data_IF_989262894558
#
_entry.id   IF_989262894558
#
_cell.length_a   1.000
_cell.length_b   1.000
_cell.length_c   1.000
_cell.angle_alpha   90.00
_cell.angle_beta   90.00
_cell.angle_gamma   90.00
#
_symmetry.space_group_name_H-M   'P 1'
#
loop_
_entity.id
_entity.type
_entity.pdbx_description
1 polymer ?
#
# COMPACT_ATOMS: atom_id res chain seq x y z
N UNK A 1 9.81 11.94 -23.74
CA UNK A 1 10.84 10.75 -23.67
C UNK A 1 11.58 10.63 -22.36
N UNK A 2 11.79 11.70 -21.89
CA UNK A 2 12.37 12.23 -20.11
C UNK A 2 11.74 11.18 -19.25
N UNK A 3 10.61 11.78 -19.31
CA UNK A 3 9.92 10.91 -17.83
C UNK A 3 10.04 9.52 -17.62
N UNK A 4 9.93 8.89 -18.91
CA UNK A 4 9.41 7.06 -18.84
C UNK A 4 11.00 6.72 -18.50
N UNK A 5 11.87 7.50 -19.05
CA UNK A 5 13.54 7.13 -18.77
C UNK A 5 13.50 6.94 -17.24
N UNK A 6 12.93 8.37 -16.53
CA UNK A 6 13.59 7.97 -15.13
C UNK A 6 12.88 6.87 -14.31
N UNK A 7 11.55 6.67 -14.58
CA UNK A 7 10.97 5.42 -14.62
C UNK A 7 11.21 4.62 -14.45
N UNK A 8 11.46 4.15 -15.95
CA UNK A 8 12.40 2.65 -16.27
C UNK A 8 13.74 2.77 -15.08
N UNK A 9 14.59 4.06 -15.13
CA UNK A 9 15.76 3.95 -14.55
C UNK A 9 15.54 3.66 -12.90
N UNK A 10 14.75 4.35 -11.89
CA UNK A 10 14.21 4.19 -11.26
C UNK A 10 13.86 2.63 -10.51
N UNK A 11 12.90 2.57 -11.39
CA UNK A 11 12.38 0.91 -10.88
C UNK A 11 13.85 0.14 -11.30
N UNK A 12 14.68 -0.11 -12.20
CA UNK A 12 15.82 -1.07 -12.30
C UNK A 12 16.66 -0.85 -10.88
N UNK A 13 16.77 0.58 -10.68
CA UNK A 13 17.62 1.10 -9.49
C UNK A 13 17.05 0.24 -8.14
N UNK A 14 15.56 0.35 -8.24
CA UNK A 14 15.16 -0.14 -6.95
C UNK A 14 14.82 -1.64 -6.89
N UNK A 15 14.26 -2.39 -7.89
CA UNK A 15 14.48 -3.71 -8.66
C UNK A 15 16.09 -4.24 -7.81
N UNK A 16 17.10 -3.96 -7.66
CA UNK A 16 18.25 -4.06 -7.81
C UNK A 16 18.61 -4.09 -6.09
N UNK A 17 17.34 -3.69 -5.28
CA UNK A 17 17.40 -3.54 -3.89
C UNK A 17 17.07 -5.18 -3.14
N UNK A 18 17.96 -5.38 -2.37
CA UNK A 18 17.96 -6.70 -1.51
C UNK A 18 16.28 -6.74 -0.73
N UNK A 19 15.81 -5.66 -0.36
CA UNK A 19 14.60 -5.58 0.57
C UNK A 19 13.23 -6.09 -0.42
N UNK A 20 13.32 -6.01 -1.76
CA UNK A 20 12.04 -6.65 -2.87
C UNK A 20 12.17 -7.88 -2.67
N UNK A 21 13.61 -8.53 -3.20
CA UNK A 21 14.02 -10.28 -2.98
C UNK A 21 13.43 -10.87 -1.52
N UNK A 22 13.50 -10.20 -0.61
CA UNK A 22 12.90 -10.63 0.70
C UNK A 22 11.41 -10.55 0.34
N UNK A 23 11.02 -9.17 0.25
CA UNK A 23 9.41 -9.48 -0.14
C UNK A 23 9.04 -10.65 -0.98
N UNK A 24 9.35 -10.36 -1.90
CA UNK A 24 8.83 -11.88 -3.14
C UNK A 24 9.24 -13.17 -2.10
N UNK A 25 10.12 -13.31 -1.43
CA UNK A 25 10.61 -14.35 -1.08
C UNK A 25 9.55 -14.51 0.19
N UNK A 26 9.25 -14.06 0.89
CA UNK A 26 8.11 -13.57 1.68
C UNK A 26 6.82 -14.38 0.99
N UNK A 27 6.42 -13.52 0.10
CA UNK A 27 5.02 -13.54 -0.42
C UNK A 27 5.21 -15.20 -0.97
N UNK A 28 6.66 -15.82 -1.70
CA UNK A 28 6.42 -17.53 -2.20
C UNK A 28 6.19 -18.70 -1.17
N UNK A 29 7.43 -18.14 0.19
CA UNK A 29 6.38 -18.92 0.80
C UNK A 29 5.59 -18.86 1.71
N UNK A 30 4.69 -18.12 1.48
CA UNK A 30 3.06 -17.38 2.22
C UNK A 30 2.19 -18.15 0.92
N UNK A 31 2.53 -18.48 -0.37
CA UNK A 31 1.50 -18.56 -1.31
C UNK A 31 1.85 -20.20 -1.35
N UNK A 32 3.46 -20.91 -0.86
CA UNK A 32 3.47 -22.06 -0.70
C UNK A 32 2.51 -22.77 0.17
N UNK A 33 2.78 -22.14 1.40
CA UNK A 33 2.21 -22.67 2.35
C UNK A 33 0.38 -22.54 2.25
N UNK A 34 -0.16 -21.35 1.62
CA UNK A 34 -1.63 -21.75 1.57
C UNK A 34 -2.03 -23.00 0.35
N UNK A 35 -1.11 -22.78 -0.81
CA UNK A 35 -1.48 -23.66 -1.52
C UNK A 35 -1.24 -25.11 -1.14
N UNK A 36 -0.31 -25.38 -0.20
CA UNK A 36 0.22 -26.70 0.44
C UNK A 36 -1.25 -26.96 1.49
N UNK A 37 -1.79 -25.92 2.86
CA UNK A 37 -2.29 -26.09 3.80
C UNK A 37 -3.52 -25.90 3.15
N UNK A 38 -4.62 -25.56 1.98
CA UNK A 38 -5.59 -25.22 1.77
C UNK A 38 -5.98 -26.32 0.55
N UNK A 39 -7.01 -27.02 1.32
CA UNK A 39 -7.92 -28.22 0.40
C UNK A 39 -9.51 -28.13 1.07
N UNK A 40 -10.04 -27.73 -0.51
CA UNK A 40 -11.88 -28.14 -0.06
C UNK A 40 -11.89 -29.01 -0.84
N UNK A 41 -12.91 -30.47 0.10
CA UNK A 41 -13.19 -31.09 -0.31
C UNK A 41 -15.03 -30.88 -0.74
N UNK A 42 -15.98 -31.55 -1.93
CA UNK A 42 -16.89 -31.17 -1.79
C UNK A 42 -18.01 -32.93 -2.03
N UNK A 43 -18.71 -32.36 -0.81
CA UNK A 43 -19.53 -33.67 -0.91
C UNK A 43 -21.00 -33.05 -1.12
N UNK A 44 -21.72 -33.59 -2.05
CA UNK A 44 -22.74 -32.99 -2.36
C UNK A 44 -23.12 -31.10 -2.38
N UNK A 45 -23.91 -30.97 -1.69
CA UNK A 45 -24.48 -29.53 -1.73
C UNK A 45 -23.71 -29.03 -0.49
N UNK A 46 -22.65 -29.52 0.20
CA UNK A 46 -22.11 -29.04 1.24
C UNK A 46 -20.21 -29.37 1.06
N UNK A 47 -20.05 -28.27 1.18
CA UNK A 47 -18.11 -27.98 1.46
C UNK A 47 -17.36 -27.68 2.65
N UNK A 48 -16.71 -28.44 2.49
CA UNK A 48 -15.59 -28.48 4.00
C UNK A 48 -14.59 -28.14 3.57
N UNK A 49 -13.83 -27.34 4.05
CA UNK A 49 -12.59 -26.61 4.25
C UNK A 49 -11.54 -27.26 5.35
N UNK A 50 -10.43 -27.85 4.50
CA UNK A 50 -9.23 -28.28 5.24
C UNK A 50 -8.51 -27.17 5.67
N UNK A 51 -8.28 -26.54 6.44
CA UNK A 51 -6.70 -25.71 6.50
C UNK A 51 -5.53 -26.54 7.14
N UNK A 52 -4.76 -26.99 6.62
CA UNK A 52 -3.63 -27.97 7.37
C UNK A 52 -3.76 -28.69 8.01
N UNK A 53 -4.72 -29.71 6.74
CA UNK A 53 -5.33 -31.02 7.61
C UNK A 53 -6.44 -31.13 8.67
N UNK A 54 -6.24 -29.81 8.93
CA UNK A 54 -7.59 -30.48 10.18
C UNK A 54 -8.83 -29.91 8.96
N UNK A 55 -9.90 -30.69 8.60
CA UNK A 55 -11.19 -30.53 8.36
C UNK A 55 -11.88 -29.20 9.14
N UNK A 56 -12.34 -27.91 8.98
CA UNK A 56 -13.76 -27.23 9.44
C UNK A 56 -14.54 -28.30 9.52
N UNK A 57 -15.41 -28.44 11.15
CA UNK A 57 -16.33 -29.63 11.28
C UNK A 57 -17.57 -29.16 10.92
N UNK A 58 -17.84 -27.89 10.09
CA UNK A 58 -19.22 -27.43 9.94
C UNK A 58 -19.26 -27.22 8.60
N UNK A 59 -20.21 -28.50 7.54
CA UNK A 59 -20.88 -28.05 6.27
C UNK A 59 -21.33 -26.91 6.35
N UNK A 60 -20.62 -26.32 5.82
CA UNK A 60 -21.06 -24.69 5.32
C UNK A 60 -22.27 -24.90 4.17
N UNK A 61 -23.24 -23.88 4.10
CA UNK A 61 -24.11 -24.07 2.50
C UNK A 61 -22.97 -23.09 1.66
N UNK A 62 -22.76 -23.44 0.42
CA UNK A 62 -22.54 -23.38 -0.62
C UNK A 62 -22.34 -21.50 -0.38
N UNK A 63 -23.12 -21.02 -0.64
CA UNK A 63 -23.10 -19.60 -0.57
C UNK A 63 -22.59 -19.01 0.79
N UNK A 64 -22.52 -19.44 1.90
CA UNK A 64 -21.78 -19.21 3.07
C UNK A 64 -20.30 -19.56 3.00
N UNK A 65 -19.85 -20.65 2.23
CA UNK A 65 -18.36 -21.11 2.28
C UNK A 65 -17.96 -19.82 0.90
N UNK A 66 -18.44 -19.66 -0.01
CA UNK A 66 -18.12 -18.67 -0.63
C UNK A 66 -17.51 -16.93 -0.01
N UNK A 67 -18.49 -17.02 0.84
CA UNK A 67 -18.26 -15.66 1.47
C UNK A 67 -17.08 -16.04 2.80
N UNK A 68 -17.29 -16.93 3.34
CA UNK A 68 -16.06 -17.47 3.87
C UNK A 68 -14.50 -17.48 3.61
N UNK A 69 -14.47 -18.30 2.19
CA UNK A 69 -12.95 -17.80 1.41
C UNK A 69 -13.04 -16.26 1.12
N UNK A 70 -14.16 -15.54 0.69
CA UNK A 70 -13.81 -14.05 0.79
C UNK A 70 -13.55 -13.33 1.77
N UNK A 71 -13.55 -13.93 2.80
CA UNK A 71 -13.70 -13.12 4.30
C UNK A 71 -11.78 -13.33 4.32
N UNK A 72 -11.51 -14.63 4.36
CA UNK A 72 -10.27 -15.03 4.10
C UNK A 72 -8.96 -14.40 3.55
N UNK A 73 -9.57 -14.20 1.85
CA UNK A 73 -8.99 -13.64 0.44
C UNK A 73 -8.72 -12.20 1.22
N UNK A 74 -9.98 -11.52 2.05
CA UNK A 74 -9.62 -10.23 2.76
C UNK A 74 -8.87 -10.14 3.71
N UNK A 75 -8.48 -11.09 4.71
CA UNK A 75 -7.61 -11.87 6.07
C UNK A 75 -6.07 -11.34 5.13
N UNK A 76 -6.29 -11.97 4.10
CA UNK A 76 -4.49 -12.02 3.33
C UNK A 76 -4.39 -10.89 2.82
N UNK A 77 -5.44 -10.41 2.35
CA UNK A 77 -5.07 -8.66 1.61
C UNK A 77 -4.68 -7.72 2.52
N UNK A 78 -5.27 -7.61 3.78
CA UNK A 78 -4.88 -6.78 4.67
C UNK A 78 -3.52 -7.33 5.50
N UNK A 79 -3.27 -7.98 5.58
CA UNK A 79 -1.72 -9.03 6.06
C UNK A 79 -0.85 -8.48 5.15
N UNK A 80 -0.84 -8.42 3.68
CA UNK A 80 -0.05 -7.96 2.30
C UNK A 80 -0.08 -6.70 2.57
N UNK A 81 -1.24 -5.80 3.04
CA UNK A 81 -1.07 -4.71 3.06
C UNK A 81 0.01 -4.11 3.48
N UNK A 82 -0.38 -4.41 5.10
CA UNK A 82 0.88 -4.13 6.13
C UNK A 82 2.22 -4.37 5.63
N UNK A 83 2.48 -5.46 5.18
CA UNK A 83 3.62 -5.60 5.04
C UNK A 83 4.13 -4.84 3.49
N UNK A 84 3.38 -4.64 2.96
CA UNK A 84 3.94 -4.37 1.58
C UNK A 84 4.18 -2.87 1.32
N UNK A 85 3.18 -2.24 2.20
CA UNK A 85 3.58 -0.46 3.15
C UNK A 85 4.88 -0.52 3.77
N UNK A 86 4.74 -0.96 4.66
CA UNK A 86 6.43 -1.51 5.92
C UNK A 86 7.79 -1.53 4.65
N UNK A 87 7.65 -2.91 4.08
CA UNK A 87 9.50 -2.81 3.59
C UNK A 87 8.78 -2.20 2.43
N UNK A 88 8.00 -1.28 1.71
CA UNK A 88 7.80 -0.73 0.32
C UNK A 88 7.94 0.67 1.19
N UNK A 89 7.80 0.84 1.74
CA UNK A 89 8.63 2.66 2.35
C UNK A 89 10.04 2.24 2.67
N UNK A 90 10.39 1.15 3.52
CA UNK A 90 11.46 1.17 3.42
C UNK A 90 12.65 0.83 2.28
N UNK A 91 12.18 0.20 1.34
CA UNK A 91 12.75 -0.07 -0.20
C UNK A 91 13.17 1.42 -0.64
N UNK A 92 12.03 1.64 -0.43
CA UNK A 92 11.66 3.31 -1.03
C UNK A 92 12.21 4.63 -0.36
N UNK A 93 12.50 4.83 0.35
CA UNK A 93 12.62 5.74 1.70
C UNK A 93 14.20 6.27 1.58
N UNK A 94 14.93 5.76 0.64
CA UNK A 94 16.20 5.95 0.51
C UNK A 94 16.26 6.92 -1.19
N UNK A 95 15.28 6.66 -1.79
CA UNK A 95 15.60 7.38 -3.08
C UNK A 95 15.96 8.62 -3.14
N UNK A 96 15.16 9.65 -2.15
CA UNK A 96 15.21 10.93 -2.50
C UNK A 96 16.23 11.68 -1.85
N UNK A 97 16.54 11.07 -0.44
CA UNK A 97 18.03 11.45 -0.02
C UNK A 97 19.24 11.11 -0.99
N UNK A 98 19.37 9.97 -0.92
CA UNK A 98 20.41 9.52 -1.80
C UNK A 98 20.06 10.25 -3.33
N UNK A 99 19.62 10.82 -4.02
CA UNK A 99 19.29 11.84 -5.15
C UNK A 99 19.37 13.02 -4.66
N UNK A 100 19.59 13.35 -3.61
CA UNK A 100 20.02 14.62 -3.24
C UNK A 100 21.56 14.99 -2.56
N UNK A 101 22.25 13.74 -2.37
CA UNK A 101 23.58 13.50 -2.07
C UNK A 101 24.37 14.66 -3.25
N UNK A 102 25.74 15.19 -2.62
CA UNK A 102 27.05 15.81 -3.52
C UNK A 102 27.65 14.31 -4.55
N UNK A 103 27.33 14.89 -5.61
CA UNK A 103 27.85 14.16 -6.56
C UNK A 103 27.02 13.15 -7.38
N UNK A 104 25.45 12.71 -6.93
CA UNK A 104 24.78 12.68 -8.04
C UNK A 104 24.06 13.56 -8.66
N UNK A 105 23.71 14.85 -8.13
CA UNK A 105 22.84 16.01 -8.34
C UNK A 105 24.10 16.68 -9.22
N UNK A 106 25.01 16.45 -9.23
CA UNK A 106 26.23 17.30 -10.10
C UNK A 106 25.82 16.80 -11.70
N UNK A 107 25.77 15.07 -11.87
CA UNK A 107 25.55 14.34 -13.09
C UNK A 107 23.46 14.81 -12.95
N UNK A 108 22.79 14.79 -12.52
CA UNK A 108 21.79 15.12 -12.83
C UNK A 108 21.62 16.92 -13.68
N UNK A 109 22.22 17.84 -12.58
CA UNK A 109 22.62 19.14 -13.48
C UNK A 109 22.93 18.89 -14.75
N UNK A 110 24.05 18.29 -14.97
CA UNK A 110 24.43 18.16 -16.13
C UNK A 110 23.27 17.59 -17.62
N UNK A 111 22.01 17.37 -17.00
CA UNK A 111 21.16 17.38 -17.98
C UNK A 111 20.05 18.43 -17.98
N UNK A 112 18.85 18.85 -18.68
CA UNK A 112 18.39 19.86 -18.62
C UNK A 112 16.80 19.19 -17.82
N UNK A 113 16.94 18.51 -16.83
CA UNK A 113 16.03 18.03 -16.15
C UNK A 113 15.24 18.74 -15.41
N UNK A 114 13.74 19.55 -15.54
CA UNK A 114 13.22 19.89 -14.23
C UNK A 114 12.74 19.30 -12.99
N UNK A 115 13.11 19.75 -11.99
CA UNK A 115 12.85 19.15 -10.31
C UNK A 115 11.78 18.41 -9.88
N UNK A 116 10.37 18.93 -10.72
CA UNK A 116 9.31 18.08 -10.60
C UNK A 116 8.98 16.69 -11.24
N UNK A 117 10.09 17.02 -12.31
CA UNK A 117 10.32 15.60 -13.74
C UNK A 117 10.44 14.69 -13.01
N UNK A 118 11.94 15.09 -12.12
CA UNK A 118 12.51 14.33 -11.60
C UNK A 118 11.80 13.29 -10.17
N UNK A 119 11.01 13.96 -9.55
CA UNK A 119 9.77 13.79 -8.68
C UNK A 119 8.87 12.84 -9.06
N UNK A 120 8.74 13.39 -10.20
CA UNK A 120 7.51 12.15 -10.82
C UNK A 120 7.98 11.16 -11.28
N UNK A 121 8.99 11.49 -11.57
CA UNK A 121 9.63 9.60 -12.34
C UNK A 121 9.91 8.81 -11.06
N UNK A 122 10.53 9.38 -10.14
CA UNK A 122 10.83 8.55 -8.82
C UNK A 122 9.54 8.35 -8.16
N UNK A 123 8.05 8.97 -8.08
CA UNK A 123 7.05 8.89 -7.58
C UNK A 123 6.76 7.07 -8.18
N UNK A 124 6.52 7.46 -9.81
CA UNK A 124 6.31 6.87 -10.86
C UNK A 124 6.82 5.13 -10.76
N UNK A 125 8.02 5.46 -10.88
CA UNK A 125 8.95 4.61 -10.52
C UNK A 125 8.81 3.74 -9.15
N UNK A 126 8.66 3.73 -8.52
CA UNK A 126 8.62 3.40 -6.94
C UNK A 126 7.54 2.68 -6.90
N UNK A 127 6.07 3.74 -7.57
CA UNK A 127 4.72 3.33 -7.44
C UNK A 127 5.05 1.44 -8.61
N UNK A 128 5.66 1.62 -9.87
CA UNK A 128 5.63 0.53 -10.48
C UNK A 128 5.73 -0.63 -9.76
N UNK A 129 7.16 -0.36 -9.67
CA UNK A 129 8.02 -1.50 -8.45
C UNK A 129 6.70 -2.38 -7.65
N UNK A 130 5.99 -1.38 -6.70
CA UNK A 130 5.35 -2.07 -5.68
C UNK A 130 4.08 -2.81 -6.21
N UNK A 131 3.38 -1.70 -7.42
CA UNK A 131 2.26 -2.85 -7.98
C UNK A 131 2.80 -3.82 -8.26
N UNK A 132 4.06 -4.09 -9.07
CA UNK A 132 4.52 -5.47 -9.71
C UNK A 132 4.91 -6.79 -8.39
N UNK A 133 4.96 -6.11 -7.43
CA UNK A 133 5.47 -7.61 -6.32
C UNK A 133 3.96 -7.25 -5.53
N UNK A 134 2.79 -6.15 -5.82
CA UNK A 134 1.95 -6.47 -5.36
C UNK A 134 0.81 -7.35 -5.89
N UNK A 135 1.06 -7.15 -7.18
CA UNK A 135 0.25 -8.05 -8.43
C UNK A 135 0.69 -9.14 -8.76
N UNK A 136 2.09 -9.75 -8.38
CA UNK A 136 3.20 -10.99 -7.58
C UNK A 136 2.10 -11.78 -6.67
N UNK A 137 2.26 -11.20 -5.17
CA UNK A 137 1.19 -11.66 -4.43
C UNK A 137 -0.22 -11.99 -4.58
N UNK A 138 -0.99 -10.90 -5.17
CA UNK A 138 -2.40 -10.65 -5.12
C UNK A 138 -2.86 -11.75 -6.02
N UNK A 139 -2.15 -11.99 -7.64
CA UNK A 139 -2.33 -12.82 -8.32
C UNK A 139 -2.10 -14.16 -7.86
N UNK A 140 -0.72 -14.59 -7.32
CA UNK A 140 -0.47 -15.79 -6.70
C UNK A 140 -2.00 -16.06 -5.63
N UNK A 141 -2.51 -15.22 -4.70
CA UNK A 141 -3.48 -15.73 -4.14
C UNK A 141 -4.43 -15.70 -5.02
N UNK A 142 -4.79 -15.40 -5.72
CA UNK A 142 -6.27 -15.36 -6.59
C UNK A 142 -5.81 -16.58 -7.55
N UNK A 143 -4.66 -17.12 -7.63
CA UNK A 143 -4.54 -18.51 -8.42
C UNK A 143 -4.64 -19.45 -7.58
N UNK A 144 -4.16 -19.53 -6.08
CA UNK A 144 -4.08 -20.70 -5.20
C UNK A 144 -5.65 -20.62 -4.75
N UNK A 145 -6.46 -19.69 -4.13
CA UNK A 145 -7.52 -20.11 -4.10
C UNK A 145 -8.85 -20.31 -5.01
N UNK A 146 -8.45 -19.63 -6.01
CA UNK A 146 -9.26 -20.31 -7.38
C UNK A 146 -9.06 -22.01 -7.70
N UNK A 147 -7.80 -22.49 -7.78
CA UNK A 147 -7.99 -23.77 -8.17
C UNK A 147 -8.13 -24.76 -6.80
N UNK A 148 -7.93 -23.85 -5.69
CA UNK A 148 -8.06 -25.16 -4.30
C UNK A 148 -9.81 -24.84 -3.96
N UNK A 149 -9.90 -23.76 -3.77
CA UNK A 149 -11.48 -23.91 -3.68
C UNK A 149 -12.42 -23.67 -4.97
N UNK A 150 -12.24 -23.43 -5.86
CA UNK A 150 -13.17 -22.66 -6.91
C UNK A 150 -13.76 -21.98 -6.85
N UNK A 151 -13.44 -20.72 -6.07
CA UNK A 151 -13.86 -19.44 -6.17
C UNK A 151 -12.57 -18.51 -6.40
N UNK A 152 -13.35 -18.29 -7.70
CA UNK A 152 -12.84 -16.97 -8.40
C UNK A 152 -13.21 -15.65 -8.36
N UNK A 153 -12.43 -15.04 -7.57
CA UNK A 153 -12.78 -13.72 -6.92
C UNK A 153 -11.97 -12.53 -7.70
N UNK A 154 -12.55 -11.59 -8.73
CA UNK A 154 -12.15 -10.70 -9.31
C UNK A 154 -11.92 -9.58 -8.60
N UNK A 155 -12.41 -8.90 -7.64
CA UNK A 155 -12.38 -7.73 -6.70
C UNK A 155 -11.36 -8.05 -5.97
N UNK A 156 -10.09 -9.12 -5.46
CA UNK A 156 -9.24 -9.62 -4.99
C UNK A 156 -8.05 -8.86 -6.41
N UNK A 157 -8.18 -8.71 -7.40
CA UNK A 157 -7.34 -8.41 -8.40
C UNK A 157 -7.53 -6.98 -8.73
N UNK A 158 -9.33 -6.41 -8.54
CA UNK A 158 -8.94 -5.06 -8.14
C UNK A 158 -8.25 -4.22 -6.94
N UNK A 159 -8.34 -5.19 -5.98
CA UNK A 159 -7.70 -4.79 -4.99
C UNK A 159 -6.20 -4.20 -5.30
N UNK A 160 -5.55 -5.10 -5.80
CA UNK A 160 -4.22 -4.94 -5.95
C UNK A 160 -3.73 -3.43 -6.88
N UNK A 161 -4.56 -2.94 -7.62
CA UNK A 161 -4.69 -1.74 -8.29
C UNK A 161 -5.42 -0.65 -6.48
N UNK A 162 -5.86 -1.08 -5.79
CA UNK A 162 -6.56 -0.17 -4.63
C UNK A 162 -5.54 0.00 -3.77
N UNK A 163 -4.55 -1.08 -3.88
CA UNK A 163 -3.48 -0.88 -2.79
C UNK A 163 -2.46 -0.45 -3.36
N UNK A 164 -1.71 -0.47 -4.52
CA UNK A 164 -0.93 0.37 -5.24
C UNK A 164 -1.36 2.18 -5.18
N UNK A 165 -2.86 2.16 -5.26
CA UNK A 165 -3.04 3.58 -5.00
C UNK A 165 -2.90 4.15 -3.58
N UNK A 166 -3.19 3.67 -2.65
CA UNK A 166 -2.65 3.59 -1.33
C UNK A 166 -1.55 4.14 -1.08
N UNK A 167 -0.30 3.05 -1.30
CA UNK A 167 0.38 3.23 -1.33
C UNK A 167 1.48 4.10 -2.12
N UNK A 168 1.08 4.87 -3.15
CA UNK A 168 1.36 6.11 -4.09
C UNK A 168 0.87 7.56 -3.00
N UNK A 169 -0.13 7.18 -2.32
CA UNK A 169 -0.68 8.33 -1.52
C UNK A 169 0.39 8.48 -0.31
N UNK A 170 0.73 7.30 0.16
CA UNK A 170 1.86 7.26 1.18
C UNK A 170 3.39 8.04 0.93
N UNK A 171 4.02 7.59 -0.27
CA UNK A 171 4.63 7.68 -0.72
C UNK A 171 4.81 9.04 -1.20
N UNK A 172 4.02 9.78 -1.07
CA UNK A 172 4.15 11.60 -1.16
C UNK A 172 4.65 11.66 -0.12
N UNK A 173 4.19 11.43 1.18
CA UNK A 173 4.43 12.12 2.57
C UNK A 173 6.09 11.78 2.62
N UNK A 174 6.17 10.19 2.03
CA UNK A 174 7.92 9.97 2.41
C UNK A 174 8.91 10.51 1.06
N UNK A 175 8.13 11.42 0.29
CA UNK A 175 9.09 11.89 -0.85
C UNK A 175 9.12 13.47 -0.10
N UNK A 176 8.34 14.15 0.67
CA UNK A 176 8.48 15.30 1.19
C UNK A 176 9.16 15.61 2.59
N UNK A 177 8.95 14.08 3.41
CA UNK A 177 9.88 14.19 4.42
C UNK A 177 11.26 13.92 3.82
N UNK A 178 11.53 13.16 2.77
CA UNK A 178 13.07 12.91 2.23
C UNK A 178 13.37 14.36 1.71
N UNK A 179 12.65 15.28 0.60
CA UNK A 179 13.03 16.05 0.39
C UNK A 179 13.45 17.30 1.61
N UNK A 180 12.76 17.40 2.55
CA UNK A 180 12.89 18.47 3.66
C UNK A 180 14.15 17.71 4.22
N UNK A 181 14.17 16.60 4.75
CA UNK A 181 14.85 16.34 5.68
C UNK A 181 16.69 15.53 5.56
N UNK A 182 16.75 15.23 3.94
CA UNK A 182 17.61 14.70 3.06
C UNK A 182 18.18 13.49 4.46
N UNK A 183 17.30 12.95 4.56
CA UNK A 183 18.16 11.84 5.70
C UNK A 183 16.84 10.32 5.65
N UNK A 184 17.53 9.47 4.69
CA UNK A 184 16.27 8.25 4.93
C UNK A 184 16.14 7.65 6.17
N UNK A 185 16.35 8.04 7.42
CA UNK A 185 15.78 7.84 8.32
C UNK A 185 14.00 8.23 8.40
N UNK A 186 14.52 9.51 8.88
CA UNK A 186 13.17 10.21 8.91
C UNK A 186 11.91 10.11 8.21
N UNK A 187 11.86 9.92 6.59
CA UNK A 187 10.36 9.36 6.14
C UNK A 187 10.40 8.11 6.41
N UNK A 188 11.21 6.76 6.90
CA UNK A 188 10.45 5.62 7.24
C UNK A 188 10.29 5.73 8.60
N UNK A 189 10.94 6.48 9.39
CA UNK A 189 9.90 6.49 10.58
C UNK A 189 8.72 7.25 11.22
N UNK A 190 9.06 8.51 10.54
CA UNK A 190 7.72 9.40 10.21
C UNK A 190 6.51 8.89 9.59
N UNK A 191 6.66 8.08 8.50
CA UNK A 191 5.49 7.18 7.62
C UNK A 191 5.04 5.86 8.18
N UNK A 192 6.30 5.36 9.51
CA UNK A 192 5.65 4.80 9.88
C UNK A 192 4.93 4.75 11.19
N UNK A 193 5.03 6.01 12.03
CA UNK A 193 4.44 6.50 12.86
C UNK A 193 3.11 7.04 12.43
N UNK A 194 2.99 7.79 11.21
CA UNK A 194 1.53 7.82 10.42
C UNK A 194 0.78 6.66 10.53
N UNK A 195 1.36 5.48 10.00
CA UNK A 195 0.56 4.57 9.10
C UNK A 195 0.28 3.64 10.42
N UNK A 196 0.91 3.35 11.84
CA UNK A 196 0.95 2.88 12.74
C UNK A 196 -0.17 2.96 13.78
N UNK A 197 -0.24 4.45 14.10
CA UNK A 197 -0.80 5.35 14.68
C UNK A 197 -1.52 6.75 14.76
N UNK A 198 -1.29 7.32 13.86
CA UNK A 198 -2.07 8.90 13.35
C UNK A 198 -3.26 8.34 12.87
N UNK A 199 -2.93 7.85 11.45
CA UNK A 199 -3.93 6.96 10.82
C UNK A 199 -5.09 6.60 11.30
N UNK A 200 -4.79 5.50 11.92
CA UNK A 200 -6.15 5.13 13.06
C UNK A 200 -6.53 5.67 13.64
N UNK A 201 -5.98 6.80 14.78
CA UNK A 201 -6.17 7.67 15.26
C UNK A 201 -7.21 8.71 15.12
N UNK A 202 -7.20 9.16 13.67
CA UNK A 202 -7.65 10.25 13.13
C UNK A 202 -9.36 9.61 12.38
N UNK A 203 -9.16 8.12 12.17
CA UNK A 203 -9.92 7.79 11.50
C UNK A 203 -11.06 7.43 12.79
N UNK A 204 -10.57 6.80 13.73
CA UNK A 204 -11.27 6.86 15.10
C UNK A 204 -11.72 8.17 15.98
N UNK A 205 -11.49 9.37 15.47
CA UNK A 205 -11.27 10.34 16.06
C UNK A 205 -12.77 11.08 16.78
N UNK A 206 -13.77 10.00 15.92
CA UNK A 206 -15.17 10.19 17.07
C UNK A 206 -15.43 9.88 18.02
N UNK A 207 -14.59 8.24 18.73
CA UNK A 207 -14.42 7.91 19.53
C UNK A 207 -13.44 8.73 20.63
N UNK A 208 -12.82 9.50 20.26
CA UNK A 208 -12.16 10.33 20.81
C UNK A 208 -12.39 11.46 21.64
N UNK A 209 -13.42 12.10 20.38
CA UNK A 209 -14.83 13.32 20.98
C UNK A 209 -15.51 12.90 22.33
N UNK A 210 -16.11 11.45 22.37
CA UNK A 210 -16.68 11.16 22.93
C UNK A 210 -15.35 11.50 25.00
N UNK A 211 -14.81 10.96 25.15
CA UNK A 211 -13.82 10.75 25.92
C UNK A 211 -13.11 12.82 26.49
N UNK A 212 -13.33 13.62 25.48
CA UNK A 212 -12.81 14.58 25.31
C UNK A 212 -13.81 15.78 24.48
N UNK A 213 -14.15 16.76 25.73
CA UNK A 213 -15.20 18.26 25.22
C UNK A 213 -14.45 19.61 24.78
N UNK A 214 -12.94 19.49 24.67
CA UNK A 214 -12.25 20.00 24.35
C UNK A 214 -12.51 20.60 22.74
N UNK A 215 -12.73 21.51 22.45
CA UNK A 215 -13.51 21.93 21.35
C UNK A 215 -11.80 22.58 20.32
N UNK A 216 -10.99 22.56 20.91
CA UNK A 216 -9.47 22.65 20.19
C UNK A 216 -9.15 21.87 19.73
N UNK A 217 -8.78 20.19 20.28
CA UNK A 217 -8.96 18.93 20.14
C UNK A 217 -9.77 18.32 18.97
N UNK A 218 -10.95 18.55 19.00
CA UNK A 218 -11.95 18.58 18.07
C UNK A 218 -11.54 19.19 17.02
N UNK A 219 -11.47 20.58 16.46
CA UNK A 219 -10.80 21.17 15.55
C UNK A 219 -9.57 20.86 14.93
N UNK A 220 -8.68 20.24 15.81
CA UNK A 220 -7.19 20.05 14.81
C UNK A 220 -7.83 18.82 15.07
N UNK A 221 -8.00 17.64 15.25
CA UNK A 221 -8.02 16.16 14.66
C UNK A 221 -8.63 16.10 13.42
N UNK A 222 -9.85 17.00 13.01
CA UNK A 222 -10.50 17.25 11.88
C UNK A 222 -9.79 18.13 11.17
N UNK A 223 -8.82 18.55 11.52
CA UNK A 223 -7.89 19.29 10.52
C UNK A 223 -7.23 18.46 10.48
N UNK A 224 -6.35 17.69 11.00
CA UNK A 224 -5.61 16.49 10.51
C UNK A 224 -5.94 15.77 9.55
N UNK A 225 -7.22 15.14 10.05
CA UNK A 225 -8.29 13.93 9.22
C UNK A 225 -8.16 14.72 7.30
N UNK A 226 -8.53 15.60 7.92
CA UNK A 226 -9.00 16.48 6.01
C UNK A 226 -7.17 16.42 5.03
N UNK A 227 -6.31 16.95 6.17
CA UNK A 227 -4.56 17.00 5.69
C UNK A 227 -3.96 15.86 5.14
N UNK A 228 -4.00 14.65 5.68
CA UNK A 228 -3.99 13.87 5.59
C UNK A 228 -4.32 12.73 4.53
N UNK A 229 -3.84 11.90 4.00
CA UNK A 229 -4.49 10.69 3.31
C UNK A 229 -4.82 9.97 4.22
N UNK A 230 -6.47 9.45 4.04
CA UNK A 230 -7.31 8.72 4.82
C UNK A 230 -6.69 7.06 4.36
N UNK A 231 -5.81 6.86 5.03
CA UNK A 231 -5.64 5.22 4.34
C UNK A 231 -5.85 3.59 5.37
N UNK A 232 -6.64 4.06 6.61
CA UNK A 232 -7.37 3.26 6.78
C UNK A 232 -8.44 3.25 6.41
N UNK A 233 -9.08 4.16 6.44
CA UNK A 233 -10.56 4.07 5.67
C UNK A 233 -10.37 3.94 4.12
N UNK A 234 -9.57 3.94 3.52
CA UNK A 234 -9.24 3.12 2.04
C UNK A 234 -9.02 1.98 2.36
N UNK A 235 -8.53 1.25 3.23
CA UNK A 235 -8.22 -0.48 3.64
C UNK A 235 -9.52 -0.80 4.00
N UNK A 236 -10.81 -0.17 5.06
CA UNK A 236 -11.90 -0.89 5.42
C UNK A 236 -12.75 -0.55 4.34
N UNK A 237 -12.39 0.32 3.17
CA UNK A 237 -13.27 0.19 1.71
C UNK A 237 -12.95 -1.21 0.85
N UNK A 238 -11.80 -1.70 1.00
CA UNK A 238 -10.56 -3.03 0.20
C UNK A 238 -11.15 -3.61 1.14
N UNK A 239 -11.76 -4.03 1.84
CA UNK A 239 -12.39 -5.58 2.65
C UNK A 239 -13.63 -5.02 2.11
N UNK A 240 -14.35 -4.31 1.94
CA UNK A 240 -15.55 -4.06 1.85
C UNK A 240 -15.79 -4.47 -0.04
N UNK A 241 -14.82 -4.08 -0.63
CA UNK A 241 -14.63 -4.43 -2.25
C UNK A 241 -14.20 -5.98 -2.23
N UNK A 242 -13.01 -6.41 -1.69
CA UNK A 242 -13.04 -7.75 -1.65
C UNK A 242 -14.43 -8.95 -1.49
N UNK A 243 -15.33 -8.64 -0.06
CA UNK A 243 -16.60 -9.24 -0.10
C UNK A 243 -17.47 -8.98 -0.82
N UNK A 244 -17.13 -7.94 -1.57
CA UNK A 244 -18.76 -7.47 -2.89
C UNK A 244 -19.51 -6.22 -2.28
N UNK A 245 -19.10 -5.66 -1.28
CA UNK A 245 -19.76 -4.74 -0.59
C UNK A 245 -19.84 -3.41 -1.25
N UNK A 246 -20.44 -2.52 -1.29
CA UNK A 246 -20.56 -0.90 -1.83
C UNK A 246 -19.55 -0.14 -1.21
N UNK A 247 -18.81 0.11 -1.97
CA UNK A 247 -17.24 1.35 -1.36
C UNK A 247 -17.63 2.69 -1.48
N UNK A 248 -16.77 3.27 -0.52
CA UNK A 248 -17.48 4.60 -0.46
C UNK A 248 -15.83 5.42 -0.96
N UNK A 249 -16.51 6.33 -1.81
CA UNK A 249 -15.24 7.00 -3.00
C UNK A 249 -14.79 8.47 -2.15
N UNK A 250 -15.41 8.55 -1.32
CA UNK A 250 -15.07 9.54 -0.29
C UNK A 250 -13.22 9.59 0.02
N UNK A 251 -12.89 8.51 0.81
CA UNK A 251 -11.72 8.31 1.36
C UNK A 251 -10.27 8.67 0.33
N UNK A 252 -11.11 8.11 -1.06
CA UNK A 252 -10.00 7.70 -2.34
C UNK A 252 -9.56 9.02 -2.87
N UNK A 253 -10.87 9.91 -3.23
CA UNK A 253 -10.72 11.52 -3.51
C UNK A 253 -9.76 12.50 -2.53
N UNK A 254 -10.59 11.97 -1.55
CA UNK A 254 -9.73 12.83 -0.63
C UNK A 254 -8.35 12.51 -0.21
N UNK A 255 -7.64 11.44 -0.39
CA UNK A 255 -6.78 10.80 -0.21
C UNK A 255 -5.31 11.26 -1.19
N UNK A 256 -6.07 11.40 -2.52
CA UNK A 256 -5.58 11.85 -3.87
C UNK A 256 -5.27 13.33 -3.63
N UNK A 257 -6.87 14.53 -3.50
CA UNK A 257 -5.91 15.42 -2.54
C UNK A 257 -4.92 16.12 -1.75
N UNK A 258 -4.80 15.48 -0.80
CA UNK A 258 -3.75 15.39 0.03
C UNK A 258 -2.44 14.89 -0.45
N UNK A 259 -2.34 13.88 -0.82
CA UNK A 259 -1.51 13.66 -1.74
C UNK A 259 -0.32 14.13 -2.78
N UNK A 260 -1.07 14.62 -3.73
CA UNK A 260 -1.31 15.97 -4.91
C UNK A 260 -0.82 17.63 -4.05
N UNK A 261 -1.27 17.49 -3.17
CA UNK A 261 -1.23 18.61 -1.80
C UNK A 261 0.52 17.93 -1.48
N UNK A 262 1.03 17.20 -0.91
CA UNK A 262 2.61 16.78 -0.42
C UNK A 262 3.26 16.78 -1.40
N UNK A 263 2.74 16.26 -2.75
CA UNK A 263 3.71 16.23 -3.48
C UNK A 263 4.29 17.47 -4.23
N UNK A 264 2.83 18.65 -4.57
CA UNK A 264 3.07 19.94 -4.98
C UNK A 264 4.12 20.70 -3.87
N UNK A 265 4.02 20.74 -3.03
CA UNK A 265 5.04 21.29 -1.63
C UNK A 265 6.44 20.62 -2.11
N UNK A 266 6.56 19.31 -1.95
CA UNK A 266 7.72 18.45 -2.14
C UNK A 266 8.18 19.14 -3.28
N UNK A 267 7.75 19.40 -4.40
CA UNK A 267 7.93 19.97 -5.83
C UNK A 267 8.24 21.09 -5.52
N UNK A 268 7.84 22.40 -4.78
CA UNK A 268 7.57 23.39 -4.46
C UNK A 268 9.42 23.76 -3.64
N UNK A 269 9.33 23.08 -2.58
CA UNK A 269 10.71 23.14 -1.93
C UNK A 269 12.12 22.40 -2.33
N UNK A 270 11.86 21.64 -3.44
CA UNK A 270 12.78 20.90 -4.47
C UNK A 270 13.45 22.07 -5.04
N UNK A 271 12.16 23.18 -5.79
CA UNK A 271 12.32 24.13 -6.12
C UNK A 271 13.36 25.16 -5.77
N UNK A 272 13.44 26.11 -4.38
CA UNK A 272 13.88 26.87 -3.96
C UNK A 272 15.51 26.55 -3.09
N UNK A 273 15.38 25.30 -2.96
CA UNK A 273 16.84 25.10 -2.46
C UNK A 273 17.95 25.16 -3.41
N UNK A 274 18.97 25.81 -3.57
CA UNK A 274 19.84 26.07 -4.33
C UNK A 274 20.75 24.47 -3.74
N UNK A 275 21.36 24.05 -4.99
CA UNK A 275 22.67 22.59 -4.88
C UNK A 275 23.78 23.40 -5.26
#
# INVERSE_FOLDING_TARGET
MRILSLILATFRELFSKATLYILIGISVIILLGLAAGISAERNGDEVSLSLFGNPTKMPVPADQFELLVREMQAGFARGLFIGIMLFGVFATASIIPDSLEKGTVDLYLSKPIARWELLLGKHLGAEAVILSNILFFVGGLWLVFGVKTGVWNYQLLLGALTMSFMFGCIFSIVLLLGVVFRNTAIPIIGSFIYLMFLDNMLENREEIFVFTQNKVVHGLLDTLYYVFPQVAAMQRNLDMQITHRAMEWKPFAQALLSSAGFFGISALLMRRKDF
#
